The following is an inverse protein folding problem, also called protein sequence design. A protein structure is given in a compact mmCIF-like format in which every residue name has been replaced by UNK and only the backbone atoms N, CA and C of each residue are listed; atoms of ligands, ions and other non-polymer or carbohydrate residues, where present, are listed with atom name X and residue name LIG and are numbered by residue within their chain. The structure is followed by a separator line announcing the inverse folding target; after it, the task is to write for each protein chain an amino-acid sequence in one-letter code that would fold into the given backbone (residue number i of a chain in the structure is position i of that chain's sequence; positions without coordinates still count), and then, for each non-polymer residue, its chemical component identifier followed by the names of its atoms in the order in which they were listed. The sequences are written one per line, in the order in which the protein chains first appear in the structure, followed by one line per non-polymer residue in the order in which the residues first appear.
data_IF_917618497139
#
_entry.id   IF_917618497139
#
_cell.length_a   1.000
_cell.length_b   1.000
_cell.length_c   1.000
_cell.angle_alpha   90.00
_cell.angle_beta   90.00
_cell.angle_gamma   90.00
#
_symmetry.space_group_name_H-M   'P 1'
#
loop_
_entity.id
_entity.type
_entity.pdbx_description
1 polymer ?
#
# COMPACT_ATOMS: atom_id res chain seq x y z
N UNK A 1 -23.18 12.11 28.03
CA UNK A 1 -22.93 11.35 28.79
C UNK A 1 -21.79 10.05 27.94
N UNK A 2 -20.52 9.86 28.40
CA UNK A 2 -19.28 9.54 28.00
C UNK A 2 -19.40 7.42 27.99
N UNK A 3 -20.39 7.18 28.50
CA UNK A 3 -21.42 5.64 28.38
C UNK A 3 -21.47 5.05 27.56
N UNK A 4 -21.71 5.92 26.38
CA UNK A 4 -22.00 5.34 24.81
C UNK A 4 -20.90 5.26 23.86
N UNK A 5 -20.12 6.24 24.57
CA UNK A 5 -18.67 6.31 23.39
C UNK A 5 -17.74 4.73 23.73
N UNK A 6 -17.85 4.29 24.66
CA UNK A 6 -17.29 3.02 25.69
C UNK A 6 -18.14 1.92 25.01
N UNK A 7 -18.66 1.68 24.92
CA UNK A 7 -20.31 0.43 24.42
C UNK A 7 -19.63 0.35 22.89
N UNK A 8 -19.86 1.19 21.99
CA UNK A 8 -19.55 1.46 20.21
C UNK A 8 -18.08 0.83 20.37
N UNK A 9 -17.17 1.05 21.57
CA UNK A 9 -15.65 0.11 21.30
C UNK A 9 -15.50 -1.00 21.22
N UNK A 10 -16.25 -1.71 22.06
CA UNK A 10 -16.63 -2.79 22.92
C UNK A 10 -17.09 -3.52 21.54
N UNK A 11 -17.70 -3.51 20.48
CA UNK A 11 -18.29 -4.56 19.72
C UNK A 11 -18.14 -5.14 18.64
N UNK A 12 -16.46 -4.25 18.13
CA UNK A 12 -15.47 -5.19 17.64
C UNK A 12 -14.82 -5.77 17.83
N UNK A 13 -14.96 -7.12 16.76
CA UNK A 13 -14.35 -8.41 17.44
C UNK A 13 -12.65 -8.56 17.53
N UNK A 14 -12.43 -9.31 18.38
CA UNK A 14 -11.60 -9.39 19.24
C UNK A 14 -10.18 -9.85 18.21
N UNK A 15 -10.29 -9.91 16.86
CA UNK A 15 -9.42 -9.90 15.99
C UNK A 15 -8.32 -8.31 15.81
N UNK A 16 -7.79 -8.64 16.19
CA UNK A 16 -6.94 -7.33 16.31
C UNK A 16 -7.87 -5.69 16.56
N UNK A 17 -8.03 -4.98 17.97
CA UNK A 17 -8.66 -3.75 17.97
C UNK A 17 -7.96 -2.63 17.24
N UNK A 18 -8.32 -2.42 16.38
CA UNK A 18 -7.81 -1.60 15.48
C UNK A 18 -8.17 -0.23 16.14
N UNK A 19 -7.78 0.57 16.79
CA UNK A 19 -7.98 2.03 17.11
C UNK A 19 -8.35 2.73 15.44
N UNK A 20 -9.40 2.81 15.15
CA UNK A 20 -10.00 3.80 13.55
C UNK A 20 -9.76 5.45 14.20
N UNK A 21 -9.21 6.01 13.23
CA UNK A 21 -8.93 7.40 13.59
C UNK A 21 -9.51 8.23 12.50
N UNK A 22 -10.40 9.24 13.22
CA UNK A 22 -10.97 10.04 12.20
C UNK A 22 -10.56 11.40 12.35
N UNK A 23 -10.23 12.22 11.32
CA UNK A 23 -9.40 13.47 11.14
C UNK A 23 -9.79 14.14 9.79
N UNK A 24 -9.50 15.29 10.01
CA UNK A 24 -10.35 16.30 8.67
C UNK A 24 -9.76 16.08 7.62
N UNK A 25 -8.17 15.49 7.59
CA UNK A 25 -8.00 15.55 6.16
C UNK A 25 -6.73 14.32 6.24
N UNK A 26 -6.24 14.09 5.53
CA UNK A 26 -5.14 12.92 5.27
C UNK A 26 -3.41 13.23 5.97
N UNK A 27 -3.46 14.98 6.03
CA UNK A 27 -2.24 15.23 6.64
C UNK A 27 -2.34 14.89 8.12
N UNK A 28 -3.18 15.61 8.46
CA UNK A 28 -3.67 15.47 9.87
C UNK A 28 -3.62 14.27 11.11
N UNK A 29 -4.37 13.04 9.85
CA UNK A 29 -4.40 11.39 9.83
C UNK A 29 -2.90 10.93 9.72
N UNK A 30 -1.80 11.55 8.83
CA UNK A 30 -0.97 10.96 8.64
C UNK A 30 -0.14 11.87 10.29
N UNK A 31 0.07 12.36 11.16
CA UNK A 31 0.48 13.07 12.26
C UNK A 31 -0.37 12.19 13.65
N UNK A 32 -1.27 12.05 13.41
CA UNK A 32 -2.20 11.01 14.25
C UNK A 32 -1.48 9.60 14.51
N UNK A 33 -1.33 9.38 13.44
CA UNK A 33 -0.64 7.81 13.26
C UNK A 33 0.85 8.14 13.45
N UNK A 34 1.10 9.05 13.11
CA UNK A 34 2.83 8.99 13.90
C UNK A 34 2.72 9.11 15.11
N UNK A 35 2.07 9.56 15.75
CA UNK A 35 2.37 9.91 17.62
C UNK A 35 1.31 8.15 18.00
N UNK A 36 0.89 7.75 17.43
CA UNK A 36 0.02 6.85 18.00
C UNK A 36 1.08 6.00 17.84
N UNK A 37 1.93 5.44 16.55
CA UNK A 37 2.65 4.32 16.37
C UNK A 37 3.58 4.13 17.86
N UNK A 38 3.21 2.23 17.77
CA UNK A 38 4.30 2.10 19.16
C UNK A 38 3.92 0.84 19.39
N UNK A 39 4.57 0.10 20.09
CA UNK A 39 3.95 -1.43 20.36
C UNK A 39 3.68 -0.87 22.07
N UNK A 40 1.94 -1.62 22.06
CA UNK A 40 2.30 -1.35 23.93
C UNK A 40 2.13 -2.66 23.99
N UNK A 41 3.27 -3.09 25.39
CA UNK A 41 3.69 -4.30 25.37
C UNK A 41 2.01 -4.88 26.23
N UNK A 42 0.89 -4.11 26.53
CA UNK A 42 -0.01 -4.59 27.58
C UNK A 42 -0.92 -4.91 26.39
N UNK A 43 -0.98 -5.07 25.05
CA UNK A 43 -2.40 -5.30 23.86
C UNK A 43 -1.51 -6.54 23.35
N UNK A 44 -1.95 -7.92 23.49
CA UNK A 44 -1.56 -9.35 22.66
C UNK A 44 -1.54 -9.29 21.00
N UNK A 45 -1.89 -8.12 20.68
CA UNK A 45 -2.36 -8.05 19.18
C UNK A 45 -1.47 -6.70 18.46
N UNK A 46 -0.41 -6.33 19.69
CA UNK A 46 0.28 -5.19 18.93
C UNK A 46 1.34 -5.85 18.39
N UNK A 47 1.50 -5.29 17.32
CA UNK A 47 3.08 -5.24 16.40
C UNK A 47 3.92 -4.21 16.15
N UNK A 48 4.82 -4.42 16.10
CA UNK A 48 6.17 -3.40 15.48
C UNK A 48 5.45 -2.97 14.17
N UNK A 49 5.78 -1.54 13.86
CA UNK A 49 5.50 -0.69 12.49
C UNK A 49 6.90 -1.49 11.88
N UNK A 50 6.05 -2.45 10.24
CA UNK A 50 7.15 -2.46 9.62
C UNK A 50 7.44 -1.48 8.80
N UNK A 51 8.29 -1.03 8.01
CA UNK A 51 8.40 -0.10 6.57
C UNK A 51 7.90 -0.55 5.26
N UNK A 52 7.19 0.44 4.71
CA UNK A 52 6.10 0.25 3.72
C UNK A 52 6.61 -0.26 2.74
N UNK A 53 7.83 0.13 2.41
CA UNK A 53 8.26 0.09 0.89
C UNK A 53 8.22 0.86 -0.47
N UNK A 54 7.62 0.32 -1.63
CA UNK A 54 7.63 1.58 -2.70
C UNK A 54 6.29 2.15 -2.20
N UNK A 55 6.46 3.57 -2.03
CA UNK A 55 5.37 4.57 -2.17
C UNK A 55 4.47 4.78 -3.40
N UNK A 56 3.65 4.07 -3.30
CA UNK A 56 2.51 4.06 -4.78
C UNK A 56 2.00 5.29 -4.60
N UNK A 57 1.50 6.28 -3.26
CA UNK A 57 0.81 7.45 -3.11
C UNK A 57 1.50 8.42 -3.96
N UNK A 58 2.88 8.56 -3.53
CA UNK A 58 3.43 9.23 -4.23
C UNK A 58 4.64 9.18 -5.80
N UNK A 59 4.36 8.18 -5.90
CA UNK A 59 4.66 7.40 -7.33
C UNK A 59 4.18 8.52 -8.67
N UNK A 60 4.46 8.50 -9.54
CA UNK A 60 3.72 8.92 -10.51
C UNK A 60 3.50 7.94 -11.01
N UNK A 61 3.47 6.70 -11.30
CA UNK A 61 2.59 6.12 -11.90
C UNK A 61 2.59 4.63 -11.03
N UNK A 62 1.38 3.93 -10.64
CA UNK A 62 0.90 2.71 -9.68
C UNK A 62 -0.46 1.94 -10.14
N UNK A 63 -0.16 0.75 -10.29
CA UNK A 63 -1.65 -0.03 -10.56
C UNK A 63 -2.74 0.06 -8.90
N UNK A 64 -3.78 -0.23 -9.71
CA UNK A 64 -4.93 0.24 -8.57
C UNK A 64 -5.74 -0.91 -9.06
N UNK A 65 -6.53 -1.95 -8.21
CA UNK A 65 -7.11 -2.66 -8.49
C UNK A 65 -8.39 -2.30 -8.52
N UNK A 66 -9.34 -2.41 -9.41
CA UNK A 66 -10.56 -2.30 -9.87
C UNK A 66 -11.65 -3.91 -9.73
N UNK A 67 -13.01 -3.79 -8.80
CA UNK A 67 -13.56 -4.98 -8.62
C UNK A 67 -14.26 -5.01 -10.72
N UNK A 68 -14.50 -6.17 -10.82
CA UNK A 68 -15.23 -6.53 -11.77
C UNK A 68 -16.89 -5.72 -11.60
N UNK A 69 -17.39 -5.81 -13.03
CA UNK A 69 -18.68 -5.24 -12.87
C UNK A 69 -19.97 -5.97 -12.20
N UNK A 70 -19.38 -6.97 -12.18
CA UNK A 70 -19.95 -7.96 -11.69
C UNK A 70 -20.08 -7.99 -10.08
N UNK A 71 -19.21 -7.19 -9.66
CA UNK A 71 -19.11 -7.51 -8.27
C UNK A 71 -19.26 -6.41 -7.33
N UNK A 72 -19.48 -5.00 -8.24
CA UNK A 72 -19.68 -4.02 -7.94
C UNK A 72 -21.40 -4.02 -7.68
N UNK A 73 -21.45 -3.73 -6.53
CA UNK A 73 -23.14 -3.85 -5.71
C UNK A 73 -23.38 -2.22 -5.48
N UNK A 74 -24.48 -1.66 -5.98
CA UNK A 74 -24.56 -0.25 -5.24
C UNK A 74 -25.98 -0.80 -4.85
N UNK A 75 -26.71 -1.47 -5.09
CA UNK A 75 -27.95 -1.58 -3.94
C UNK A 75 -29.49 -0.76 -4.59
N UNK A 76 -29.26 -0.25 -5.73
CA UNK A 76 -29.99 0.41 -6.42
C UNK A 76 -30.04 2.15 -6.25
N UNK A 77 -28.56 2.88 -5.63
CA UNK A 77 -28.25 3.83 -5.77
C UNK A 77 -26.92 4.47 -6.97
N UNK A 78 -28.09 4.23 -7.80
CA UNK A 78 -27.29 5.08 -9.13
C UNK A 78 -26.06 6.22 -9.12
N UNK A 79 -26.42 7.29 -8.25
CA UNK A 79 -25.68 8.31 -7.86
C UNK A 79 -24.44 8.00 -7.16
N UNK A 80 -24.22 6.65 -6.25
CA UNK A 80 -22.99 5.96 -5.61
C UNK A 80 -22.51 5.81 -6.74
N UNK A 81 -23.04 5.00 -7.68
CA UNK A 81 -22.08 3.97 -8.47
C UNK A 81 -21.76 5.12 -9.64
N UNK A 82 -22.46 6.41 -10.15
CA UNK A 82 -21.82 7.74 -10.77
C UNK A 82 -20.74 7.98 -9.88
N UNK A 83 -21.06 8.17 -8.63
CA UNK A 83 -19.21 8.80 -8.20
C UNK A 83 -18.49 8.07 -7.77
N UNK A 84 -18.56 6.55 -7.87
CA UNK A 84 -17.49 5.67 -7.97
C UNK A 84 -16.64 5.98 -8.95
N UNK A 85 -17.75 5.69 -10.30
CA UNK A 85 -16.95 6.07 -11.88
C UNK A 85 -16.27 6.98 -11.69
N UNK A 86 -16.61 8.28 -11.25
CA UNK A 86 -15.70 9.42 -11.38
C UNK A 86 -14.83 9.33 -10.54
N UNK A 87 -14.87 8.58 -9.63
CA UNK A 87 -13.45 8.26 -8.37
C UNK A 87 -12.69 7.30 -9.43
N UNK A 88 -13.02 6.57 -10.33
CA UNK A 88 -11.68 5.95 -10.85
C UNK A 88 -11.22 6.58 -11.96
N UNK A 89 -11.68 7.18 -12.31
CA UNK A 89 -11.54 8.60 -13.59
C UNK A 89 -10.07 9.34 -12.23
N UNK A 90 -10.54 9.76 -11.53
CA UNK A 90 -9.49 10.58 -11.04
C UNK A 90 -8.48 9.57 -10.55
N UNK A 91 -8.52 9.01 -10.12
CA UNK A 91 -6.91 7.91 -9.91
C UNK A 91 -6.24 7.87 -10.90
N UNK A 92 -7.03 7.62 -12.12
CA UNK A 92 -6.61 7.75 -13.65
C UNK A 92 -5.69 9.11 -13.99
N UNK A 93 -6.16 9.91 -13.56
CA UNK A 93 -5.51 11.25 -14.02
C UNK A 93 -4.36 11.42 -13.08
N UNK A 94 -4.49 10.77 -11.50
CA UNK A 94 -3.13 11.03 -10.84
C UNK A 94 -2.32 10.17 -10.96
N UNK A 95 -2.40 9.13 -12.09
CA UNK A 95 -1.29 8.17 -12.94
C UNK A 95 -1.46 6.97 -12.73
N UNK A 96 -2.74 6.80 -11.92
CA UNK A 96 -3.02 5.14 -11.73
C UNK A 96 -3.34 4.29 -12.64
N UNK A 97 -3.20 3.65 -12.97
CA UNK A 97 -3.48 2.32 -14.14
C UNK A 97 -4.21 1.01 -13.60
N UNK A 98 -5.59 1.08 -13.82
CA UNK A 98 -6.64 0.41 -13.16
C UNK A 98 -6.41 -1.29 -13.71
N UNK A 99 -6.02 -2.18 -13.09
CA UNK A 99 -6.43 -3.48 -13.51
C UNK A 99 -8.18 -3.73 -12.15
N UNK A 100 -8.65 -5.20 -13.69
CA UNK A 100 -9.30 -5.76 -13.20
C UNK A 100 -8.96 -6.53 -12.22
N UNK A 101 -9.59 -6.78 -10.77
CA UNK A 101 -10.12 -8.08 -9.99
C UNK A 101 -10.83 -8.55 -10.02
N UNK A 102 -10.59 -9.89 -8.95
CA UNK A 102 -11.73 -10.73 -8.84
C UNK A 102 -12.21 -10.29 -7.61
N UNK A 103 -13.46 -10.14 -7.18
CA UNK A 103 -13.45 -9.93 -5.93
C UNK A 103 -14.37 -10.74 -4.63
N UNK A 104 -14.40 -12.05 -5.56
CA UNK A 104 -15.69 -13.42 -5.10
C UNK A 104 -14.66 -13.90 -4.01
N UNK A 105 -13.51 -13.73 -3.86
CA UNK A 105 -12.57 -14.51 -2.07
C UNK A 105 -12.46 -13.56 -1.36
N UNK A 106 -12.65 -12.27 -1.56
CA UNK A 106 -12.59 -11.18 -0.53
C UNK A 106 -14.24 -11.07 -0.09
N UNK A 107 -15.34 -11.35 -0.99
CA UNK A 107 -16.74 -11.53 -0.23
C UNK A 107 -17.22 -12.75 0.43
N UNK A 108 -16.35 -14.16 -0.08
CA UNK A 108 -16.59 -14.93 0.90
C UNK A 108 -15.65 -14.81 2.11
N UNK A 109 -14.72 -14.12 2.10
CA UNK A 109 -13.78 -14.05 3.39
C UNK A 109 -15.19 -13.20 4.18
N UNK A 110 -15.76 -12.18 3.49
CA UNK A 110 -16.36 -10.84 4.30
C UNK A 110 -17.50 -12.31 5.15
N UNK A 111 -18.11 -12.95 4.47
CA UNK A 111 -19.55 -13.86 4.98
C UNK A 111 -18.84 -14.75 6.10
N UNK A 112 -17.16 -15.31 5.81
CA UNK A 112 -16.87 -15.58 7.33
C UNK A 112 -17.11 -14.90 8.51
N UNK A 113 -17.01 -13.80 8.62
CA UNK A 113 -17.45 -12.72 9.49
C UNK A 113 -18.80 -13.01 10.62
N UNK A 114 -19.40 -12.95 9.75
CA UNK A 114 -21.01 -13.44 10.16
C UNK A 114 -21.25 -15.00 10.35
N UNK A 115 -20.94 -15.36 9.31
CA UNK A 115 -21.14 -16.99 8.73
C UNK A 115 -20.05 -18.03 9.42
N UNK A 116 -19.00 -17.67 10.19
CA UNK A 116 -18.39 -18.22 10.57
C UNK A 116 -18.31 -18.02 12.55
N UNK A 117 -17.23 -18.45 12.86
CA UNK A 117 -16.71 -18.30 14.40
C UNK A 117 -16.51 -17.04 15.08
N UNK A 118 -16.30 -15.92 14.16
CA UNK A 118 -16.09 -14.00 14.42
C UNK A 118 -16.74 -13.76 15.99
N UNK A 119 -17.88 -14.02 15.35
CA UNK A 119 -19.33 -13.81 16.34
C UNK A 119 -19.40 -14.28 18.49
N UNK A 120 -18.51 -15.57 18.10
CA UNK A 120 -18.10 -16.20 19.68
C UNK A 120 -16.99 -15.13 20.58
N UNK A 121 -16.42 -14.47 19.39
CA UNK A 121 -15.68 -13.43 20.38
C UNK A 121 -16.34 -12.46 21.04
N UNK A 122 -17.38 -11.85 20.27
CA UNK A 122 -18.36 -10.68 20.58
C UNK A 122 -19.33 -11.11 21.71
N UNK A 123 -19.51 -12.74 21.93
CA UNK A 123 -20.34 -13.26 22.84
C UNK A 123 -19.51 -13.11 24.17
N UNK A 124 -18.25 -13.48 23.68
CA UNK A 124 -17.11 -14.00 24.99
C UNK A 124 -16.93 -12.29 25.74
N UNK A 125 -16.56 -11.75 24.71
CA UNK A 125 -16.34 -10.11 25.26
C UNK A 125 -17.42 -9.81 26.54
N UNK A 126 -18.65 -10.11 25.98
CA UNK A 126 -19.36 -9.74 27.27
C UNK A 126 -19.97 -10.81 27.92
N UNK A 127 -20.27 -11.98 27.82
CA UNK A 127 -20.65 -13.26 28.35
C UNK A 127 -21.25 -13.32 29.04
N UNK A 128 -21.02 -12.97 30.28
CA UNK A 128 -21.43 -12.49 31.88
C UNK A 128 -22.92 -11.79 31.57
N UNK A 129 -22.47 -10.67 30.78
CA UNK A 129 -23.85 -9.50 30.91
C UNK A 129 -24.71 -10.14 29.88
N UNK A 130 -24.78 -10.51 28.85
CA UNK A 130 -25.38 -11.37 27.98
C UNK A 130 -26.66 -12.66 28.21
N UNK A 131 -25.54 -13.30 28.95
CA UNK A 131 -26.06 -14.51 29.78
C UNK A 131 -27.63 -14.37 31.25
N UNK A 132 -26.72 -12.58 31.59
CA UNK A 132 -27.45 -12.51 32.96
C UNK A 132 -28.71 -11.65 32.75
N UNK A 133 -28.78 -10.81 31.51
CA UNK A 133 -29.33 -10.10 31.14
C UNK A 133 -30.11 -9.66 29.68
N UNK A 134 -30.05 -10.95 28.65
CA UNK A 134 -30.07 -10.47 27.79
C UNK A 134 -31.46 -9.79 26.81
N UNK A 135 -32.47 -9.35 28.27
CA UNK A 135 -33.37 -8.48 27.67
C UNK A 135 -33.07 -7.07 26.89
N UNK A 136 -31.76 -6.89 27.98
CA UNK A 136 -31.31 -5.03 28.27
C UNK A 136 -30.67 -4.93 26.74
N UNK A 137 -30.05 -6.28 25.97
CA UNK A 137 -29.44 -5.55 24.81
C UNK A 137 -30.26 -5.20 23.48
N UNK A 138 -30.13 -4.35 22.79
CA UNK A 138 -30.71 -3.83 21.71
C UNK A 138 -31.30 -5.49 20.46
N UNK A 139 -32.55 -5.56 20.58
CA UNK A 139 -32.85 -7.09 19.51
C UNK A 139 -32.08 -7.06 18.40
N UNK A 140 -31.96 -6.75 17.44
CA UNK A 140 -30.90 -6.98 16.14
C UNK A 140 -29.62 -7.55 16.55
N UNK A 141 -28.93 -6.89 17.85
CA UNK A 141 -27.67 -7.24 18.37
C UNK A 141 -27.44 -8.27 18.69
N UNK A 142 -28.41 -8.44 20.11
CA UNK A 142 -28.67 -9.78 20.73
C UNK A 142 -28.88 -10.79 20.15
N UNK A 143 -29.58 -10.46 18.41
CA UNK A 143 -29.86 -11.59 17.97
C UNK A 143 -28.78 -12.68 16.93
N UNK A 144 -27.89 -11.44 17.17
CA UNK A 144 -26.32 -11.96 15.83
C UNK A 144 -25.63 -12.55 17.01
N UNK A 145 -25.17 -11.88 18.15
CA UNK A 145 -24.68 -12.17 19.47
C UNK A 145 -24.94 -13.80 19.65
N UNK A 146 -25.77 -14.10 19.97
CA UNK A 146 -26.70 -15.16 19.88
C UNK A 146 -26.02 -16.60 19.56
N UNK A 147 -25.58 -16.34 18.66
CA UNK A 147 -25.21 -17.14 17.51
C UNK A 147 -23.84 -17.67 17.33
N UNK A 148 -22.98 -16.64 18.64
CA UNK A 148 -21.96 -17.04 18.81
C UNK A 148 -21.96 -18.34 20.27
N UNK A 149 -23.29 -17.92 20.93
CA UNK A 149 -23.05 -18.86 21.44
C UNK A 149 -22.82 -20.50 21.58
N UNK A 150 -23.00 -21.28 20.59
CA UNK A 150 -23.22 -22.57 20.24
C UNK A 150 -21.98 -23.19 18.98
N UNK A 151 -21.10 -22.37 19.01
CA UNK A 151 -19.92 -22.45 18.13
C UNK A 151 -18.62 -23.25 18.92
N UNK A 152 -19.06 -24.95 17.75
CA UNK A 152 -17.46 -25.89 18.98
C UNK A 152 -16.07 -25.65 18.26
N UNK A 153 -15.62 -25.89 19.36
CA UNK A 153 -14.01 -25.47 18.76
C UNK A 153 -13.69 -26.37 17.21
N UNK A 154 -14.06 -27.19 16.85
CA UNK A 154 -14.17 -28.28 16.03
C UNK A 154 -14.34 -26.97 14.61
N UNK A 155 -15.61 -26.37 14.89
CA UNK A 155 -16.11 -25.63 13.62
C UNK A 155 -15.09 -24.20 13.38
N UNK A 156 -14.73 -23.72 14.85
CA UNK A 156 -13.45 -22.78 14.76
C UNK A 156 -12.77 -22.80 13.87
N UNK A 157 -11.85 -24.22 14.32
CA UNK A 157 -10.85 -24.74 13.18
C UNK A 157 -10.89 -24.88 12.11
N UNK A 158 -12.09 -25.15 12.07
CA UNK A 158 -12.67 -25.29 10.48
C UNK A 158 -12.54 -24.04 9.46
N UNK A 159 -13.16 -22.92 9.86
CA UNK A 159 -13.42 -21.49 9.28
C UNK A 159 -12.01 -21.21 9.47
N UNK A 160 -10.83 -21.33 10.00
CA UNK A 160 -9.81 -20.89 10.28
C UNK A 160 -9.16 -21.68 9.23
N UNK A 161 -8.96 -22.81 9.02
CA UNK A 161 -8.52 -23.31 7.73
C UNK A 161 -9.57 -22.55 6.50
N UNK A 162 -10.62 -22.63 6.30
CA UNK A 162 -11.04 -21.89 5.23
C UNK A 162 -10.77 -20.13 4.81
N UNK A 163 -10.86 -20.01 6.46
CA UNK A 163 -9.66 -18.33 5.77
C UNK A 163 -8.08 -18.26 5.64
N UNK A 164 -7.74 -19.60 5.89
CA UNK A 164 -6.06 -19.96 5.36
C UNK A 164 -6.21 -19.66 3.63
N UNK A 165 -7.18 -20.58 3.47
CA UNK A 165 -6.74 -21.17 1.63
C UNK A 165 -7.66 -19.24 1.12
N UNK A 166 -8.56 -19.09 1.63
CA UNK A 166 -9.13 -17.98 1.42
C UNK A 166 -8.18 -16.17 1.14
N UNK A 167 -7.04 -16.59 2.23
CA UNK A 167 -6.36 -15.53 2.28
C UNK A 167 -4.98 -16.09 1.27
N UNK A 168 -5.16 -17.21 1.17
CA UNK A 168 -3.83 -17.61 0.16
C UNK A 168 -4.52 -16.97 -1.13
N UNK A 169 -5.61 -17.14 -1.87
CA UNK A 169 -6.10 -16.64 -2.98
C UNK A 169 -6.46 -15.26 -2.74
N UNK A 170 -6.24 -14.35 -1.88
CA UNK A 170 -6.60 -12.96 -1.57
C UNK A 170 -5.17 -12.24 -2.19
N UNK A 171 -4.04 -12.83 -1.63
CA UNK A 171 -2.51 -12.52 -1.51
C UNK A 171 -2.17 -12.36 -2.66
N UNK A 172 -2.79 -13.18 -3.39
CA UNK A 172 -2.08 -13.73 -5.18
C UNK A 172 -2.49 -12.35 -5.80
N UNK A 173 -3.56 -11.43 -5.63
CA UNK A 173 -3.72 -10.36 -6.05
C UNK A 173 -3.22 -9.17 -6.20
N UNK A 174 -2.70 -9.25 -4.78
CA UNK A 174 -1.09 -8.06 -4.68
C UNK A 174 0.10 -7.96 -5.62
N UNK A 175 0.17 -8.91 -6.41
CA UNK A 175 1.10 -9.30 -7.92
C UNK A 175 0.58 -8.27 -8.60
N UNK A 176 -0.23 -7.82 -8.72
CA UNK A 176 -0.66 -7.61 -9.96
C UNK A 176 -1.34 -5.91 -9.59
N UNK A 177 -1.49 -5.56 -8.50
CA UNK A 177 -1.86 -4.28 -7.99
C UNK A 177 -1.23 -3.49 -7.24
N UNK A 178 -1.08 -2.23 -6.55
CA UNK A 178 0.12 -2.26 -5.57
C UNK A 178 -1.27 -1.02 -4.37
N UNK A 179 -2.17 -1.17 -4.89
CA UNK A 179 -3.69 -1.11 -4.26
C UNK A 179 -4.90 -0.95 -4.57
N UNK A 180 -6.00 -1.90 -3.91
CA UNK A 180 -7.33 -1.90 -4.22
C UNK A 180 -8.10 -0.12 -4.22
N UNK A 181 -8.99 -0.55 -5.05
CA UNK A 181 -10.04 0.71 -4.70
C UNK A 181 -11.90 0.29 -4.74
N UNK A 182 -12.13 0.59 -3.89
CA UNK A 182 -13.79 0.22 -4.05
C UNK A 182 -15.04 1.39 -2.83
N UNK A 183 -15.88 1.42 -3.52
CA UNK A 183 -17.04 2.09 -2.83
C UNK A 183 -16.33 2.04 -1.09
N UNK A 184 -16.82 2.70 -0.19
CA UNK A 184 -16.81 2.87 1.13
C UNK A 184 -18.10 2.09 1.55
N UNK A 185 -18.75 2.54 0.94
CA UNK A 185 -20.34 1.26 1.22
C UNK A 185 -21.24 1.08 -0.44
N UNK A 186 -21.95 0.77 -0.68
CA UNK A 186 -22.44 0.70 -1.99
C UNK A 186 -23.70 1.79 -1.79
N UNK A 187 -24.28 2.04 -1.09
CA UNK A 187 -25.14 2.83 -0.72
C UNK A 187 -25.94 3.77 1.00
N UNK A 188 -26.35 4.47 0.96
CA UNK A 188 -26.70 4.65 2.23
C UNK A 188 -28.27 4.76 2.59
N UNK A 189 -28.68 4.47 3.66
CA UNK A 189 -29.97 4.26 4.42
C UNK A 189 -30.30 5.39 4.94
N UNK A 190 -32.09 6.02 5.08
CA UNK A 190 -32.31 6.48 6.26
C UNK A 190 -32.49 5.78 7.38
N UNK A 191 -33.16 6.75 8.52
CA UNK A 191 -33.29 6.09 10.02
C UNK A 191 -34.38 4.80 9.92
N UNK A 192 -35.65 5.53 9.37
CA UNK A 192 -36.43 4.81 9.18
C UNK A 192 -36.63 3.26 8.53
N UNK A 193 -35.80 3.50 7.61
CA UNK A 193 -35.55 2.19 6.77
C UNK A 193 -34.78 1.52 7.55
N UNK A 194 -33.53 1.43 7.86
CA UNK A 194 -32.62 0.83 8.87
C UNK A 194 -33.13 0.33 10.02
N UNK A 195 -34.35 1.21 10.60
CA UNK A 195 -35.17 0.63 11.89
C UNK A 195 -36.11 -0.32 11.41
N UNK A 196 -36.63 -0.50 10.02
CA UNK A 196 -37.37 -1.87 9.75
C UNK A 196 -36.71 -2.72 9.21
N UNK A 197 -35.36 -2.84 8.68
CA UNK A 197 -34.97 -4.07 8.30
C UNK A 197 -33.61 -4.21 8.57
N UNK A 198 -33.05 -4.21 9.90
CA UNK A 198 -31.73 -3.45 10.79
C UNK A 198 -30.93 -4.38 9.98
N UNK A 199 -30.96 -5.58 9.85
CA UNK A 199 -29.82 -6.33 9.34
C UNK A 199 -29.49 -6.79 8.37
N UNK A 200 -30.28 -6.59 7.16
CA UNK A 200 -30.49 -6.57 5.70
C UNK A 200 -29.61 -5.39 5.18
N UNK A 201 -30.05 -4.45 5.65
CA UNK A 201 -29.28 -2.84 5.42
C UNK A 201 -28.34 -3.04 5.91
N UNK A 202 -27.87 -3.64 6.97
CA UNK A 202 -26.40 -3.23 7.41
C UNK A 202 -25.83 -4.03 6.64
N UNK A 203 -26.23 -5.47 6.75
CA UNK A 203 -25.37 -6.77 5.77
C UNK A 203 -25.07 -5.34 4.18
N UNK A 204 -26.06 -4.29 3.57
CA UNK A 204 -25.47 -3.85 2.77
C UNK A 204 -24.55 -2.83 2.45
N UNK A 205 -24.17 -2.48 3.53
CA UNK A 205 -23.17 -1.12 4.37
C UNK A 205 -21.64 -2.03 4.10
N UNK A 206 -22.03 -3.18 4.74
CA UNK A 206 -20.76 -3.99 5.18
C UNK A 206 -20.00 -4.87 3.94
N UNK A 207 -20.56 -4.56 2.66
CA UNK A 207 -20.52 -5.85 1.38
C UNK A 207 -18.93 -5.45 1.26
N UNK A 208 -18.12 -4.10 1.24
CA UNK A 208 -17.35 -3.74 0.98
C UNK A 208 -15.74 -3.97 2.03
N UNK A 209 -16.51 -4.17 3.31
CA UNK A 209 -15.16 -3.56 4.32
C UNK A 209 -15.29 -5.59 5.55
N UNK A 210 -16.02 -5.90 5.14
CA UNK A 210 -15.68 -6.97 6.42
C UNK A 210 -15.10 -7.74 6.25
N UNK A 211 -14.28 -8.00 5.37
CA UNK A 211 -13.05 -8.67 4.44
C UNK A 211 -11.85 -8.25 5.46
N UNK A 212 -11.58 -7.33 5.77
CA UNK A 212 -9.99 -6.06 5.79
C UNK A 212 -9.62 -6.94 6.61
N UNK A 213 -10.04 -6.63 8.02
CA UNK A 213 -9.44 -7.11 8.96
C UNK A 213 -9.00 -8.65 9.28
N UNK A 214 -9.90 -9.32 9.08
CA UNK A 214 -9.85 -10.84 8.54
C UNK A 214 -8.29 -11.21 7.72
N UNK A 215 -8.01 -10.50 6.66
CA UNK A 215 -6.97 -10.79 5.86
C UNK A 215 -5.74 -9.93 5.92
N UNK A 216 -6.15 -9.17 7.31
CA UNK A 216 -4.87 -8.44 8.05
C UNK A 216 -4.67 -7.11 6.91
N UNK A 217 -5.41 -6.47 6.42
CA UNK A 217 -5.47 -5.29 5.16
C UNK A 217 -4.81 -4.10 5.53
N UNK A 218 -4.83 -3.10 5.30
CA UNK A 218 -4.59 -1.95 5.49
C UNK A 218 -5.54 -1.07 4.77
N UNK A 219 -6.29 -0.31 5.36
CA UNK A 219 -7.14 0.47 4.68
C UNK A 219 -7.90 2.42 4.98
N UNK A 220 -7.22 3.05 3.81
CA UNK A 220 -8.13 4.65 4.18
C UNK A 220 -9.59 4.76 3.82
N UNK A 221 -10.35 5.36 4.52
CA UNK A 221 -11.59 5.92 3.59
C UNK A 221 -11.37 7.26 3.45
N UNK A 222 -11.61 7.62 1.77
CA UNK A 222 -11.72 8.65 1.70
C UNK A 222 -12.65 9.33 0.81
N UNK A 223 -13.29 10.89 1.02
CA UNK A 223 -14.31 11.61 0.07
C UNK A 223 -14.28 11.54 -1.23
N UNK A 224 -15.55 11.34 -1.99
CA UNK A 224 -15.78 10.84 -3.48
C UNK A 224 -16.69 11.75 -3.95
N UNK A 225 -16.85 13.06 -3.25
CA UNK A 225 -17.92 13.91 -3.87
C UNK A 225 -19.27 13.39 -3.04
N UNK A 226 -20.55 13.92 -3.73
CA UNK A 226 -21.81 14.25 -3.16
C UNK A 226 -23.03 14.07 -4.30
N UNK A 227 -23.78 13.26 -3.98
CA UNK A 227 -25.15 12.45 -4.60
C UNK A 227 -26.01 13.54 -4.95
N UNK A 228 -26.79 13.98 -6.06
CA UNK A 228 -27.97 14.90 -6.22
C UNK A 228 -28.68 15.35 -5.15
N UNK A 229 -28.70 14.30 -3.99
CA UNK A 229 -29.40 15.00 -2.94
C UNK A 229 -29.11 15.72 -1.77
N UNK A 230 -27.25 16.05 -2.34
CA UNK A 230 -26.12 16.64 -1.56
C UNK A 230 -26.18 15.59 -0.29
N UNK A 231 -25.89 14.28 0.07
CA UNK A 231 -25.28 13.21 0.39
C UNK A 231 -23.99 13.02 0.01
N UNK A 232 -23.03 12.58 1.36
CA UNK A 232 -21.52 12.22 0.51
C UNK A 232 -21.42 10.62 0.16
N UNK A 233 -20.40 10.52 -0.43
CA UNK A 233 -19.98 9.63 -1.07
C UNK A 233 -18.75 9.12 -0.58
N UNK A 234 -18.33 7.97 -0.34
CA UNK A 234 -16.63 7.61 -0.24
C UNK A 234 -16.24 6.87 -1.22
N UNK A 235 -14.75 6.63 -1.19
CA UNK A 235 -14.12 5.46 -1.67
C UNK A 235 -12.98 4.92 -0.35
N UNK A 236 -12.89 3.42 -0.45
CA UNK A 236 -11.66 3.36 0.45
C UNK A 236 -10.86 2.80 -0.51
N UNK A 237 -9.49 2.90 -0.11
CA UNK A 237 -7.80 2.55 -0.73
C UNK A 237 -7.45 1.94 0.42
N UNK A 238 -7.53 0.33 -0.33
CA UNK A 238 -7.06 -0.93 0.82
C UNK A 238 -5.52 -1.35 -0.05
N UNK A 239 -4.71 -1.63 0.76
CA UNK A 239 -3.86 -2.21 0.54
C UNK A 239 -3.24 -3.44 1.40
N UNK A 240 -1.83 -4.25 1.36
CA UNK A 240 -1.81 -5.00 2.55
C UNK A 240 -0.90 -4.37 3.64
N UNK A 241 -0.53 -4.99 5.05
CA UNK A 241 -0.41 -4.47 6.37
C UNK A 241 1.02 -3.45 5.88
N UNK A 242 1.02 -2.31 6.85
CA UNK A 242 2.02 -1.13 6.90
C UNK A 242 2.33 -0.22 5.45
N UNK A 243 0.94 -0.62 4.47
CA UNK A 243 1.13 0.49 3.58
C UNK A 243 0.24 1.85 4.27
N UNK A 244 -0.19 1.98 5.22
CA UNK A 244 -0.73 3.40 5.94
C UNK A 244 -0.30 4.28 5.12
N UNK A 245 0.94 4.64 5.30
CA UNK A 245 1.81 6.28 4.51
C UNK A 245 1.77 6.02 3.61
N UNK A 246 1.62 5.31 2.26
CA UNK A 246 1.42 5.23 0.98
C UNK A 246 -0.38 5.63 0.42
N UNK A 247 -1.00 4.81 1.13
CA UNK A 247 -2.30 5.14 1.42
C UNK A 247 -2.72 6.49 1.73
N UNK A 248 -2.65 7.11 2.71
CA UNK A 248 -2.47 8.39 3.18
C UNK A 248 -2.03 9.23 2.01
N UNK A 249 -0.58 9.14 1.26
CA UNK A 249 0.03 9.92 0.39
C UNK A 249 -1.11 10.06 -1.38
N UNK A 250 -1.79 8.61 -1.45
CA UNK A 250 -2.67 8.56 -2.10
C UNK A 250 -3.89 9.56 -1.98
N UNK A 251 -4.70 9.28 -0.49
CA UNK A 251 -5.79 9.87 -0.19
C UNK A 251 -5.58 11.27 0.08
N UNK A 252 -4.09 11.76 0.05
CA UNK A 252 -4.29 13.48 -0.12
C UNK A 252 -4.20 13.80 -1.61
N UNK A 253 -3.80 13.18 -2.19
CA UNK A 253 -3.77 13.38 -3.79
C UNK A 253 -5.03 13.51 -4.16
N UNK A 254 -5.56 12.24 -3.83
CA UNK A 254 -7.24 12.18 -3.85
C UNK A 254 -8.13 13.06 -3.32
N UNK A 255 -8.00 14.04 -2.25
CA UNK A 255 -8.70 14.76 -1.85
C UNK A 255 -8.16 16.49 -2.52
N UNK A 256 -7.16 16.29 -2.81
CA UNK A 256 -6.94 17.73 -3.56
C UNK A 256 -7.58 17.67 -5.07
N UNK A 257 -7.51 16.54 -5.82
CA UNK A 257 -7.91 16.24 -6.83
C UNK A 257 -9.32 16.62 -6.88
N UNK A 258 -9.79 15.98 -5.73
CA UNK A 258 -11.24 16.55 -5.73
C UNK A 258 -11.87 18.26 -5.27
N UNK A 259 -11.14 18.96 -4.25
CA UNK A 259 -11.39 19.97 -3.68
C UNK A 259 -12.43 20.38 -3.04
N UNK A 260 -12.64 21.42 -2.69
CA UNK A 260 -13.60 21.91 -2.03
C UNK A 260 -13.64 21.78 -0.26
N UNK A 261 -14.65 21.83 0.27
CA UNK A 261 -14.57 21.91 2.07
C UNK A 261 -14.40 20.50 2.65
N UNK A 262 -13.98 20.64 4.12
CA UNK A 262 -13.46 19.86 5.02
C UNK A 262 -14.86 19.74 5.64
N UNK A 263 -15.80 18.05 5.13
CA UNK A 263 -16.61 17.28 5.50
C UNK A 263 -17.90 18.50 5.58
N UNK A 264 -18.96 18.55 6.06
CA UNK A 264 -19.93 19.60 6.74
C UNK A 264 -19.65 20.97 6.63
N UNK A 265 -18.27 21.35 7.08
CA UNK A 265 -18.03 22.54 7.37
C UNK A 265 -17.35 23.48 6.40
N UNK A 266 -17.59 24.60 6.87
CA UNK A 266 -17.19 25.70 6.02
C UNK A 266 -15.58 25.59 5.55
N UNK A 267 -14.60 24.98 6.25
CA UNK A 267 -13.68 25.21 5.98
C UNK A 267 -12.67 24.47 4.73
N UNK A 268 -12.08 24.95 3.99
CA UNK A 268 -11.91 25.18 3.10
C UNK A 268 -10.38 23.66 3.38
N UNK A 269 -10.43 22.80 2.06
CA UNK A 269 -9.11 21.95 2.12
C UNK A 269 -7.79 22.13 2.58
N UNK A 270 -7.14 22.14 3.42
CA UNK A 270 -5.33 22.65 3.25
C UNK A 270 -5.04 22.43 2.22
N UNK A 271 -3.98 23.40 1.74
CA UNK A 271 -3.01 22.64 0.92
C UNK A 271 -1.87 21.18 1.23
N UNK A 272 -1.43 20.14 0.45
CA UNK A 272 -1.27 19.22 0.48
C UNK A 272 0.54 19.66 1.33
N UNK A 273 0.97 18.73 2.35
CA UNK A 273 2.09 19.05 3.05
C UNK A 273 3.37 17.78 2.42
N UNK A 274 4.39 17.92 2.10
CA UNK A 274 5.20 17.13 1.69
C UNK A 274 5.81 16.64 3.31
N UNK A 275 5.24 15.35 3.76
CA UNK A 275 5.25 15.37 5.07
C UNK A 275 5.96 13.46 5.10
N UNK A 276 7.03 13.41 5.53
CA UNK A 276 7.73 12.27 5.78
C UNK A 276 7.78 11.48 7.22
N UNK A 277 6.69 10.74 7.90
CA UNK A 277 6.60 10.03 9.00
C UNK A 277 6.84 9.05 9.44
N UNK A 278 6.89 7.97 8.47
CA UNK A 278 6.64 6.50 8.72
C UNK A 278 8.07 6.45 7.97
N UNK A 279 8.42 5.06 8.20
CA UNK A 279 9.63 4.49 7.57
C UNK A 279 9.49 3.79 6.12
N UNK A 280 10.02 4.22 5.09
CA UNK A 280 10.00 3.52 3.78
C UNK A 280 10.87 2.11 3.68
N UNK A 281 11.73 2.20 4.56
CA UNK A 281 12.75 0.92 4.50
C UNK A 281 13.38 0.56 2.80
N UNK A 282 13.73 1.60 2.40
CA UNK A 282 14.00 1.37 0.86
C UNK A 282 15.34 2.15 0.63
N UNK A 283 16.65 1.31 -0.18
CA UNK A 283 17.79 2.05 -0.34
C UNK A 283 17.58 2.52 -1.67
N UNK A 284 18.24 3.43 -1.91
CA UNK A 284 18.12 3.86 -3.72
C UNK A 284 19.86 3.42 -4.20
N UNK A 285 20.10 2.77 -5.17
CA UNK A 285 21.16 2.50 -5.39
C UNK A 285 21.34 2.81 -7.38
N UNK A 286 22.19 3.51 -7.59
CA UNK A 286 22.24 3.48 -8.99
C UNK A 286 23.11 2.46 -9.79
N UNK A 287 23.05 2.03 -10.92
CA UNK A 287 23.69 1.34 -11.75
C UNK A 287 23.96 1.83 -12.78
N UNK A 288 25.42 1.60 -13.38
CA UNK A 288 25.92 1.83 -14.94
C UNK A 288 26.20 1.11 -15.83
N UNK A 289 25.86 -0.34 -15.37
CA UNK A 289 26.71 -1.35 -16.22
C UNK A 289 25.81 -2.83 -16.50
N UNK A 290 26.04 -3.73 -15.94
CA UNK A 290 25.76 -4.87 -16.28
C UNK A 290 24.03 -5.07 -15.39
N UNK A 291 24.24 -4.62 -14.87
CA UNK A 291 22.49 -4.32 -14.27
C UNK A 291 21.69 -3.30 -14.55
N UNK A 292 21.78 -2.63 -15.17
CA UNK A 292 20.98 -1.69 -16.05
C UNK A 292 19.96 -2.57 -16.56
N UNK A 293 18.57 -2.13 -17.18
CA UNK A 293 17.29 -2.42 -17.37
C UNK A 293 17.96 -3.79 -18.69
N UNK A 294 17.15 -4.97 -18.56
CA UNK A 294 17.55 -5.86 -20.05
C UNK A 294 19.08 -6.43 -19.95
N UNK A 295 19.62 -5.89 -19.43
CA UNK A 295 21.34 -6.41 -19.19
C UNK A 295 21.77 -7.36 -18.25
N UNK A 296 22.33 -8.92 -17.97
CA UNK A 296 22.83 -9.76 -18.33
C UNK A 296 22.47 -10.21 -16.67
N UNK A 297 23.02 -8.53 -15.80
CA UNK A 297 22.69 -9.35 -14.44
C UNK A 297 21.76 -8.11 -13.68
N UNK A 298 20.50 -7.64 -14.41
CA UNK A 298 19.49 -7.44 -13.90
C UNK A 298 18.56 -8.01 -13.26
N UNK A 299 18.64 -9.37 -12.98
CA UNK A 299 17.97 -10.23 -12.73
C UNK A 299 18.31 -10.20 -10.77
N UNK A 300 19.60 -9.64 -10.82
CA UNK A 300 19.57 -9.59 -9.19
C UNK A 300 19.22 -8.18 -8.40
N UNK A 301 18.81 -7.25 -9.37
CA UNK A 301 17.87 -6.21 -8.55
C UNK A 301 16.45 -6.86 -8.45
N UNK A 302 15.72 -7.08 -9.81
CA UNK A 302 14.32 -7.53 -9.81
C UNK A 302 13.57 -8.47 -8.91
N UNK A 303 15.09 -9.62 -9.12
CA UNK A 303 15.01 -10.42 -7.97
C UNK A 303 14.43 -10.13 -6.52
N UNK A 304 15.00 -9.18 -6.29
CA UNK A 304 15.08 -8.25 -4.64
C UNK A 304 14.10 -7.95 -4.60
N UNK A 305 12.84 -7.47 -5.31
CA UNK A 305 11.95 -6.62 -5.75
C UNK A 305 12.24 -4.77 -5.64
N UNK A 306 13.87 -5.03 -6.55
CA UNK A 306 13.76 -3.31 -7.15
C UNK A 306 13.31 -3.42 -7.50
N UNK A 307 12.89 -1.62 -7.82
CA UNK A 307 12.40 -1.39 -8.89
C UNK A 307 12.74 -0.21 -9.62
N UNK A 308 12.96 0.50 -10.65
CA UNK A 308 13.52 1.18 -11.83
C UNK A 308 13.09 2.10 -10.78
N UNK A 309 13.17 3.69 -10.66
CA UNK A 309 12.96 4.91 -10.19
C UNK A 309 12.75 5.92 -11.53
N UNK A 310 14.17 5.92 -11.79
CA UNK A 310 14.62 6.72 -13.17
C UNK A 310 15.80 6.24 -14.01
N UNK A 311 15.57 6.86 -15.34
CA UNK A 311 16.65 6.11 -16.15
C UNK A 311 17.33 7.99 -16.09
N UNK A 312 18.59 8.13 -15.80
CA UNK A 312 18.79 9.29 -15.37
C UNK A 312 20.77 9.18 -15.80
N UNK A 313 21.19 10.73 -15.50
CA UNK A 313 22.87 10.67 -15.58
C UNK A 313 23.52 11.09 -14.39
N UNK A 314 24.71 10.29 -13.73
CA UNK A 314 25.66 11.08 -12.92
C UNK A 314 25.94 12.74 -13.26
N UNK A 315 26.18 13.31 -12.22
CA UNK A 315 26.80 14.51 -12.25
C UNK A 315 28.19 14.36 -13.07
N UNK A 316 28.94 15.66 -13.87
CA UNK A 316 29.44 15.92 -14.76
C UNK A 316 30.91 15.56 -14.55
N UNK A 317 31.42 14.72 -13.52
CA UNK A 317 32.50 14.17 -12.29
C UNK A 317 33.07 12.78 -12.75
N UNK A 318 32.93 11.69 -12.98
CA UNK A 318 33.25 10.46 -13.86
C UNK A 318 33.86 10.24 -14.60
N UNK A 319 34.49 9.40 -14.88
CA UNK A 319 35.42 8.74 -15.70
C UNK A 319 35.04 7.31 -15.42
N UNK A 320 34.56 6.38 -16.59
CA UNK A 320 33.52 5.56 -16.94
C UNK A 320 34.82 4.50 -18.16
N UNK A 321 35.32 3.27 -17.76
CA UNK A 321 36.28 2.39 -18.15
C UNK A 321 35.24 0.78 -18.24
N UNK A 322 35.72 0.31 -19.38
CA UNK A 322 35.70 -0.86 -19.46
C UNK A 322 36.67 -1.81 -19.11
N UNK A 323 36.09 -2.55 -18.09
CA UNK A 323 36.92 -3.30 -17.47
C UNK A 323 37.85 -4.34 -18.05
N UNK A 324 39.24 -4.98 -17.83
CA UNK A 324 39.76 -6.36 -18.86
C UNK A 324 38.86 -7.22 -19.03
N UNK A 325 38.16 -7.78 -18.11
CA UNK A 325 36.92 -8.77 -18.73
C UNK A 325 36.36 -8.90 -20.02
N UNK A 326 35.82 -7.26 -20.01
CA UNK A 326 34.97 -6.95 -21.20
C UNK A 326 33.71 -6.91 -20.76
N UNK A 327 33.32 -7.43 -19.70
CA UNK A 327 32.01 -8.01 -19.03
C UNK A 327 31.07 -6.59 -18.18
N UNK A 328 32.08 -5.96 -17.86
CA UNK A 328 31.82 -4.91 -16.58
C UNK A 328 32.37 -3.48 -16.55
N UNK A 329 31.52 -2.50 -16.73
CA UNK A 329 32.41 -0.92 -16.28
C UNK A 329 33.40 -0.76 -15.02
N UNK A 330 33.61 0.10 -15.01
CA UNK A 330 34.12 0.51 -13.66
C UNK A 330 33.94 2.27 -13.71
N UNK A 331 33.49 2.26 -13.06
CA UNK A 331 33.13 3.99 -12.79
C UNK A 331 34.22 4.80 -11.46
N UNK A 332 34.63 5.93 -11.75
CA UNK A 332 35.45 6.46 -10.66
C UNK A 332 35.28 8.01 -11.19
N UNK A 333 35.00 8.65 -9.89
CA UNK A 333 34.97 9.85 -9.87
C UNK A 333 36.47 10.80 -9.80
N UNK A 334 36.38 11.57 -10.24
CA UNK A 334 38.13 12.51 -10.66
C UNK A 334 37.64 13.98 -10.34
N UNK A 335 38.75 14.79 -10.01
CA UNK A 335 38.69 16.28 -10.17
C UNK A 335 38.32 17.21 -11.44
N UNK A 336 39.03 16.68 -12.91
CA UNK A 336 39.19 17.15 -13.80
C UNK A 336 38.89 16.20 -15.15
N UNK A 337 38.38 16.64 -15.90
CA UNK A 337 38.21 16.12 -17.47
C UNK A 337 37.12 14.57 -16.99
N UNK A 338 36.05 15.24 -16.26
CA UNK A 338 35.05 13.95 -16.19
C UNK A 338 34.22 14.30 -17.17
N UNK A 339 32.76 13.31 -17.41
CA UNK A 339 31.28 13.47 -18.00
C UNK A 339 30.32 12.93 -17.41
N UNK A 340 29.05 12.92 -17.48
CA UNK A 340 28.30 12.47 -17.14
C UNK A 340 27.87 11.44 -17.91
N UNK A 341 27.94 10.49 -16.78
CA UNK A 341 27.31 8.75 -17.34
C UNK A 341 26.19 8.24 -17.48
N UNK A 342 25.66 8.01 -18.35
CA UNK A 342 24.27 7.08 -17.87
C UNK A 342 23.66 6.55 -17.36
N UNK A 343 22.73 6.15 -16.43
CA UNK A 343 22.98 5.51 -15.34
C UNK A 343 21.19 4.90 -14.93
N UNK A 344 20.40 3.90 -14.24
CA UNK A 344 19.62 3.97 -14.06
C UNK A 344 19.49 3.67 -11.85
N UNK A 345 18.39 4.54 -11.71
CA UNK A 345 19.18 4.74 -10.13
C UNK A 345 17.42 3.69 -10.09
N UNK A 346 17.77 2.55 -9.13
CA UNK A 346 16.86 1.69 -8.42
C UNK A 346 16.67 1.82 -6.96
N UNK A 347 15.35 1.42 -6.37
CA UNK A 347 15.40 1.52 -5.04
C UNK A 347 14.95 0.20 -4.65
N UNK A 348 15.29 -0.15 -3.90
CA UNK A 348 14.65 -1.98 -2.99
C UNK A 348 15.03 -1.93 -1.64
N UNK A 349 14.32 -3.18 -1.47
CA UNK A 349 14.12 -3.19 0.45
C UNK A 349 15.80 -3.19 1.04
N UNK A 350 15.80 -2.34 1.99
CA UNK A 350 17.32 -2.11 2.82
C UNK A 350 17.53 -3.59 3.29
N UNK A 351 16.57 -4.65 3.84
CA UNK A 351 17.21 -5.52 3.82
C UNK A 351 17.09 -6.83 3.11
N UNK A 352 17.34 -6.51 1.94
CA UNK A 352 17.56 -7.02 0.24
C UNK A 352 19.32 -6.77 -0.01
N UNK A 353 19.64 -5.28 0.62
CA UNK A 353 20.83 -4.47 0.47
C UNK A 353 22.26 -5.10 0.49
N UNK A 354 22.12 -6.08 1.48
CA UNK A 354 23.41 -6.34 2.03
C UNK A 354 23.84 -7.59 1.64
N UNK A 355 22.54 -8.71 0.98
CA UNK A 355 22.94 -9.55 -0.46
C UNK A 355 23.16 -9.65 -1.97
N UNK A 356 22.84 -7.96 -1.77
CA UNK A 356 23.09 -7.61 -3.25
C UNK A 356 24.27 -7.48 -3.14
N UNK A 357 25.32 -6.54 -2.15
CA UNK A 357 26.61 -6.32 -2.35
C UNK A 357 27.94 -7.12 -2.09
N UNK A 358 26.88 -8.25 -1.23
CA UNK A 358 27.90 -9.45 -1.27
C UNK A 358 28.21 -10.65 -2.64
N UNK A 359 26.90 -10.15 -3.56
CA UNK A 359 26.97 -10.13 -4.91
C UNK A 359 27.83 -9.56 -5.62
N UNK A 360 28.78 -8.70 -5.45
CA UNK A 360 29.60 -7.54 -6.21
C UNK A 360 31.06 -8.11 -5.97
N UNK A 361 31.76 -8.68 -6.86
CA UNK A 361 33.39 -8.99 -6.63
C UNK A 361 33.69 -8.05 -7.29
N UNK A 362 35.35 -7.94 -6.72
CA UNK A 362 36.12 -7.29 -6.79
C UNK A 362 36.16 -7.02 -8.69
N UNK A 363 37.03 -6.09 -8.97
CA UNK A 363 37.91 -4.96 -8.09
C UNK A 363 35.90 -3.52 -8.03
N UNK A 364 34.68 -4.13 -8.42
CA UNK A 364 34.03 -3.08 -8.19
C UNK A 364 33.37 -3.02 -6.68
N UNK A 365 32.88 -1.93 -6.18
CA UNK A 365 31.98 -1.98 -4.96
C UNK A 365 31.17 -0.61 -4.92
N UNK A 366 30.24 -1.22 -3.61
CA UNK A 366 28.95 0.24 -3.78
C UNK A 366 29.50 1.05 -2.45
N UNK A 367 29.43 2.78 -3.41
CA UNK A 367 29.95 3.59 -2.86
C UNK A 367 28.80 4.94 -2.88
N UNK A 368 29.50 6.25 -2.77
CA UNK A 368 27.95 7.55 -3.21
C UNK A 368 28.20 7.90 -4.20
N UNK A 369 27.23 7.86 -5.27
CA UNK A 369 27.32 8.46 -6.99
C UNK A 369 26.46 10.04 -6.55
N UNK A 370 26.55 11.07 -6.71
CA UNK A 370 26.14 12.21 -6.97
C UNK A 370 25.56 11.99 -8.88
N UNK A 371 24.18 12.39 -8.66
CA UNK A 371 23.43 12.59 -10.05
C UNK A 371 23.74 13.97 -10.56
N UNK A 372 22.85 14.25 -11.84
CA UNK A 372 23.12 15.43 -12.51
C UNK A 372 22.50 16.57 -11.88
N UNK A 373 21.27 16.24 -11.19
CA UNK A 373 20.67 16.86 -10.14
C UNK A 373 21.07 17.04 -8.92
N UNK A 374 22.37 16.83 -8.46
CA UNK A 374 22.62 16.98 -7.01
C UNK A 374 22.59 16.11 -6.07
N UNK A 375 21.59 15.50 -6.35
CA UNK A 375 21.19 14.50 -5.49
C UNK A 375 22.27 12.82 -5.22
N UNK A 376 22.65 12.30 -4.15
CA UNK A 376 23.53 11.66 -3.90
C UNK A 376 22.81 10.15 -2.85
N UNK A 377 23.42 9.16 -4.22
CA UNK A 377 22.13 7.73 -3.91
C UNK A 377 24.07 6.55 -3.62
N UNK A 378 23.47 5.49 -3.21
CA UNK A 378 24.63 4.96 -3.74
C UNK A 378 24.47 4.46 -5.11
N UNK A 379 25.93 3.84 -4.81
CA UNK A 379 26.09 3.02 -6.49
C UNK A 379 27.24 2.28 -6.78
N UNK A 380 27.68 1.80 -8.32
CA UNK A 380 28.77 1.21 -8.60
C UNK A 380 30.22 1.90 -8.24
N UNK A 381 31.08 2.09 -7.69
CA UNK A 381 32.29 2.54 -7.94
C UNK A 381 33.25 1.62 -8.46
N UNK A 382 34.30 1.99 -8.36
CA UNK A 382 35.23 1.05 -8.92
C UNK A 382 36.94 1.19 -7.95
N UNK A 383 37.31 0.14 -7.37
CA UNK A 383 39.07 0.52 -6.72
C UNK A 383 39.89 0.67 -7.88
N UNK A 384 40.91 1.69 -7.40
CA UNK A 384 41.41 1.92 -8.38
C UNK A 384 42.63 1.24 -9.18
N UNK A 385 42.84 0.17 -8.75
CA UNK A 385 43.29 -1.03 -9.23
C UNK A 385 42.65 -1.80 -10.21
N UNK A 386 41.45 -2.18 -10.42
CA UNK A 386 40.50 -2.15 -11.80
C UNK A 386 40.61 -1.30 -13.25
N UNK A 387 41.59 -0.40 -12.94
CA UNK A 387 42.08 1.14 -13.77
C UNK A 387 42.70 0.94 -14.34
N UNK A 388 43.60 -0.62 -13.88
CA UNK A 388 45.05 -0.90 -14.58
C UNK A 388 44.70 -1.75 -15.70
N UNK A 389 45.00 -1.54 -17.14
CA UNK A 389 44.41 -2.13 -17.99
C UNK A 389 42.95 -1.74 -18.81
N UNK A 390 42.27 -1.02 -18.55
CA UNK A 390 41.12 -0.61 -18.49
C UNK A 390 41.19 0.22 -19.13
N UNK A 391 40.23 0.30 -20.11
CA UNK A 391 39.68 1.09 -21.33
C UNK A 391 38.96 2.07 -20.91
N UNK A 392 39.10 3.66 -21.68
CA UNK A 392 38.70 4.39 -20.99
C UNK A 392 37.42 4.37 -21.96
N UNK A 393 36.12 4.50 -21.94
CA UNK A 393 34.85 4.98 -22.32
C UNK A 393 34.12 5.90 -22.39
N UNK A 394 34.81 6.79 -21.81
CA UNK A 394 34.09 8.24 -20.75
C UNK A 394 33.23 8.40 -22.23
N UNK A 395 33.85 9.14 -23.48
CA UNK A 395 33.24 9.86 -24.57
C UNK A 395 32.02 8.64 -24.93
N UNK A 396 32.00 7.53 -24.65
CA UNK A 396 30.54 6.64 -24.82
C UNK A 396 29.20 7.30 -24.37
N UNK A 397 29.54 8.16 -22.98
CA UNK A 397 28.39 8.38 -22.24
C UNK A 397 27.67 7.36 -21.38
N UNK A 398 28.19 6.28 -21.40
CA UNK A 398 27.40 5.16 -20.67
C UNK A 398 27.67 3.68 -21.19
N UNK A 399 27.17 2.61 -20.78
CA UNK A 399 27.60 1.13 -20.68
C UNK A 399 26.64 0.56 -22.26
N UNK A 400 25.78 0.85 -22.59
CA UNK A 400 24.97 0.78 -23.56
C UNK A 400 25.29 1.52 -24.88
N UNK A 401 26.14 2.29 -24.83
CA UNK A 401 26.09 3.08 -26.38
C UNK A 401 27.67 2.92 -26.50
N UNK A 402 28.48 2.02 -25.33
CA UNK A 402 29.63 1.48 -25.33
C UNK A 402 29.66 0.00 -26.25
N UNK A 403 28.06 -0.83 -25.40
CA UNK A 403 27.77 -2.74 -25.96
C UNK A 403 28.10 -1.52 -27.97
N UNK A 404 26.87 -1.30 -27.94
CA UNK A 404 26.53 -0.81 -29.37
C UNK A 404 27.48 -0.62 -30.18
N UNK A 405 28.36 -0.27 -29.93
CA UNK A 405 29.77 0.28 -30.86
C UNK A 405 30.39 -0.15 -31.32
N UNK A 406 30.40 -1.75 -30.49
CA UNK A 406 31.42 -3.33 -30.08
C UNK A 406 30.94 -4.42 -31.20
N UNK A 407 29.84 -3.79 -31.22
CA UNK A 407 29.22 -4.78 -32.20
C UNK A 407 28.39 -5.97 -31.33
N UNK A 408 28.25 -6.31 -30.83
CA UNK A 408 27.97 -6.82 -29.25
C UNK A 408 25.77 -6.14 -29.45
N UNK A 409 25.20 -7.02 -29.65
CA UNK A 409 23.89 -6.68 -29.70
C UNK A 409 23.61 -7.43 -28.44
N UNK A 410 22.55 -6.95 -27.86
CA UNK A 410 22.15 -7.46 -26.16
C UNK A 410 22.25 -9.01 -26.11
#
# INVERSE_FOLDING_TARGET
DGRLSALVQSLEVELELRTAVWLADAEAMRRGLARAAGVDADDEYARPLAPHGFDFGRAAGFRFGLPRQKDLQFFGNADAERLFAESVERLKSLGGTAVEIDLDPFLDTARLLYGGPWVAERYLAIRDFFDAQPDTIFPPVREIIAGGRDISAADTFAHLHTLRALKRACDAVWNDIDVMLTPTAGTIYRIDDMQADPIRLNSHLGYYTNFMNLLDLAATAVPAGFQNDGLPFGVTLIAPPHQDGPLLHLASRMQQALGGKLGATDHALPPAEPLTLLPHGQVRVAVVGAHLSGLPLNFQLTGRNARLVSATQTAAKYRFYALPDGKRPGLVQIQEGGAAIACEVWEMPASQFGSFVDGIPAPLGIGKLELADGSVVNGFICEGIGMTDARDITEYGGWRAWLRARGNGF
#
